data_IF_217331250977
#
_entry.id   IF_217331250977
#
_cell.length_a   1.000
_cell.length_b   1.000
_cell.length_c   1.000
_cell.angle_alpha   90.00
_cell.angle_beta   90.00
_cell.angle_gamma   90.00
#
_symmetry.space_group_name_H-M   'P 1'
#
loop_
_entity.id
_entity.type
_entity.pdbx_description
1 polymer ?
#
# COMPACT_ATOMS: atom_id res chain seq x y z
N UNK A 1 -0.20 17.11 15.34
CA UNK A 1 0.14 16.61 14.20
C UNK A 1 -0.82 15.11 13.34
N UNK A 2 -0.53 14.33 15.39
CA UNK A 2 -1.22 13.31 14.84
C UNK A 2 -2.70 12.70 14.28
N UNK A 3 -3.91 13.43 14.69
CA UNK A 3 -4.48 13.76 13.99
C UNK A 3 -4.84 13.92 12.30
N UNK A 4 -3.86 15.06 12.41
CA UNK A 4 -3.28 15.44 10.44
C UNK A 4 -2.84 14.17 9.96
N UNK A 5 -2.29 13.37 10.29
CA UNK A 5 -1.28 11.82 9.97
C UNK A 5 -2.38 11.11 9.89
N UNK A 6 -3.07 10.83 11.15
CA UNK A 6 -4.21 9.84 11.23
C UNK A 6 -4.88 10.33 9.95
N UNK A 7 -5.70 11.41 9.53
CA UNK A 7 -6.30 11.63 7.96
C UNK A 7 -5.85 11.82 7.07
N UNK A 8 -5.02 11.65 6.66
CA UNK A 8 -3.60 11.71 5.72
C UNK A 8 -3.22 10.18 5.42
N UNK A 9 -3.44 9.28 5.95
CA UNK A 9 -3.51 8.33 5.88
C UNK A 9 -4.42 7.56 5.72
N UNK A 10 -5.69 7.99 5.84
CA UNK A 10 -6.98 7.63 6.10
C UNK A 10 -7.48 7.80 4.54
N UNK A 11 -7.18 9.15 3.93
CA UNK A 11 -7.02 9.52 2.28
C UNK A 11 -6.68 9.23 1.58
N UNK A 12 -5.13 8.86 2.04
CA UNK A 12 -4.42 7.25 0.99
C UNK A 12 -4.85 6.37 0.67
N UNK A 13 -5.30 6.20 1.68
CA UNK A 13 -5.50 4.65 1.57
C UNK A 13 -7.57 4.51 0.59
N UNK A 14 -8.19 5.63 0.90
CA UNK A 14 -9.51 5.98 0.45
C UNK A 14 -8.99 6.17 -0.90
N UNK A 15 -8.16 6.65 -1.71
CA UNK A 15 -7.90 7.50 -2.73
C UNK A 15 -7.14 6.18 -3.60
N UNK A 16 -6.32 5.71 -2.93
CA UNK A 16 -5.87 3.95 -3.53
C UNK A 16 -7.38 3.19 -3.73
N UNK A 17 -7.69 3.26 -2.82
CA UNK A 17 -9.20 2.02 -3.17
C UNK A 17 -10.16 2.62 -4.27
N UNK A 18 -10.15 3.86 -4.33
CA UNK A 18 -10.92 4.18 -5.10
C UNK A 18 -10.25 4.17 -6.86
N UNK A 19 -8.81 4.11 -7.07
CA UNK A 19 -8.43 3.84 -7.88
C UNK A 19 -8.71 2.62 -8.47
N UNK A 20 -8.32 1.60 -7.52
CA UNK A 20 -9.15 -0.20 -7.63
C UNK A 20 -10.39 -0.40 -8.42
N UNK A 21 -11.04 0.33 -7.47
CA UNK A 21 -12.41 0.54 -8.50
C UNK A 21 -12.92 1.14 -9.70
N UNK A 22 -12.17 2.00 -10.21
CA UNK A 22 -12.22 2.93 -11.23
C UNK A 22 -11.54 1.91 -12.66
N UNK A 23 -12.26 2.04 -13.66
CA UNK A 23 -12.13 1.06 -14.96
C UNK A 23 -11.65 2.03 -16.00
N UNK A 24 -11.67 3.19 -15.98
CA UNK A 24 -11.49 5.07 -16.86
C UNK A 24 -10.35 5.23 -16.39
N UNK A 25 -9.88 6.47 -17.03
CA UNK A 25 -8.80 7.11 -16.65
C UNK A 25 -8.67 7.65 -15.70
N UNK A 26 -10.00 7.71 -14.54
CA UNK A 26 -9.29 8.13 -13.54
C UNK A 26 -9.00 7.23 -12.67
N UNK A 27 -8.48 5.98 -13.05
CA UNK A 27 -8.23 5.40 -12.26
C UNK A 27 -6.33 5.50 -11.62
N UNK A 28 -5.84 5.91 -12.89
CA UNK A 28 -4.43 6.64 -13.16
C UNK A 28 -3.75 7.75 -12.44
N UNK A 29 -5.04 8.61 -12.56
CA UNK A 29 -4.84 9.94 -11.61
C UNK A 29 -5.60 9.66 -9.91
N UNK A 30 -6.37 8.89 -9.88
CA UNK A 30 -6.55 8.61 -8.08
C UNK A 30 -5.48 7.56 -8.30
N UNK A 31 -4.56 7.24 -8.64
CA UNK A 31 -3.33 6.38 -7.63
C UNK A 31 -2.30 7.43 -7.83
N UNK A 32 -1.47 8.28 -8.76
CA UNK A 32 -1.01 9.44 -8.11
C UNK A 32 -1.25 10.47 -7.58
N UNK A 33 -2.87 10.61 -7.00
CA UNK A 33 -3.14 11.31 -5.80
C UNK A 33 -2.97 10.92 -4.93
N UNK A 34 -3.11 8.93 -4.46
CA UNK A 34 -2.42 8.43 -3.34
C UNK A 34 -1.38 8.22 -3.22
N UNK A 35 -0.12 7.90 -4.33
CA UNK A 35 1.15 8.74 -4.11
C UNK A 35 1.33 10.07 -3.73
N UNK A 36 0.52 10.71 -3.96
CA UNK A 36 1.50 12.40 -3.29
C UNK A 36 0.81 12.11 -1.85
N UNK A 37 -0.18 11.60 -1.37
CA UNK A 37 -0.64 11.37 -0.24
C UNK A 37 0.04 10.30 0.74
N UNK A 38 0.76 9.39 0.36
CA UNK A 38 1.69 8.67 1.34
C UNK A 38 2.92 9.16 1.31
N UNK A 39 3.43 10.01 0.31
CA UNK A 39 4.31 11.30 0.53
C UNK A 39 4.05 11.92 1.72
N UNK A 40 3.02 12.25 1.79
CA UNK A 40 2.75 13.52 2.68
C UNK A 40 2.64 12.55 4.19
N UNK A 41 2.06 11.51 4.26
CA UNK A 41 1.84 11.05 5.16
C UNK A 41 3.25 10.30 5.90
N UNK A 42 4.39 10.26 5.04
CA UNK A 42 5.38 10.21 5.15
C UNK A 42 6.39 10.92 6.22
N UNK A 43 6.03 12.57 5.42
CA UNK A 43 7.02 13.66 5.23
C UNK A 43 6.08 14.28 7.17
N UNK A 44 4.59 13.40 7.45
CA UNK A 44 4.03 14.23 8.69
C UNK A 44 4.44 13.28 9.92
N UNK A 45 4.82 11.75 9.80
CA UNK A 45 5.66 11.26 10.38
C UNK A 45 6.97 11.32 10.69
N UNK A 46 8.13 12.29 9.39
CA UNK A 46 9.50 13.06 9.80
C UNK A 46 8.45 13.84 11.18
N UNK A 47 7.91 14.64 11.27
CA UNK A 47 7.61 15.48 11.65
C UNK A 47 7.21 15.49 13.05
N UNK A 48 5.98 14.24 13.42
CA UNK A 48 5.63 13.87 14.59
C UNK A 48 7.57 13.32 15.49
N UNK A 49 7.72 12.54 14.46
CA UNK A 49 9.20 12.55 15.24
C UNK A 49 10.34 13.36 15.70
N UNK A 50 10.49 14.24 15.29
CA UNK A 50 11.03 15.53 15.35
C UNK A 50 10.88 16.45 16.20
N UNK A 51 9.35 16.29 16.72
CA UNK A 51 8.33 17.00 17.71
C UNK A 51 8.55 16.05 19.40
N UNK A 52 9.07 15.05 18.55
CA UNK A 52 8.67 13.86 19.64
C UNK A 52 7.52 13.29 20.06
N UNK A 53 6.60 13.49 19.36
CA UNK A 53 4.98 12.71 19.16
C UNK A 53 5.21 11.69 19.06
N UNK A 54 4.65 10.52 20.08
CA UNK A 54 4.39 9.60 19.85
C UNK A 54 2.97 9.15 18.93
N UNK A 55 3.00 8.63 18.09
CA UNK A 55 1.64 8.20 17.10
C UNK A 55 1.85 6.67 16.79
N UNK A 56 1.00 5.71 16.52
CA UNK A 56 0.47 4.48 15.65
C UNK A 56 0.06 4.88 14.12
N UNK A 57 -0.16 3.69 13.71
CA UNK A 57 -0.74 3.37 12.38
C UNK A 57 -2.49 3.06 12.50
N UNK A 58 -3.23 3.25 13.73
CA UNK A 58 -4.39 3.64 14.15
C UNK A 58 -5.18 4.41 13.40
N UNK A 59 -6.35 3.91 12.64
CA UNK A 59 -7.32 4.31 12.08
C UNK A 59 -8.40 4.22 12.16
N UNK A 60 -9.56 5.23 11.23
CA UNK A 60 -11.03 4.67 10.98
C UNK A 60 -11.44 4.20 9.78
N UNK A 61 -12.56 3.17 10.19
CA UNK A 61 -13.14 2.59 9.25
C UNK A 61 -13.12 3.52 7.71
N UNK A 62 -12.21 2.76 6.35
CA UNK A 62 -12.62 3.49 5.26
C UNK A 62 -13.93 3.28 4.94
N UNK A 63 -14.55 3.19 3.77
CA UNK A 63 -16.13 2.56 3.72
C UNK A 63 -16.16 2.35 2.08
N UNK A 64 -15.56 1.30 1.56
CA UNK A 64 -15.28 1.42 0.55
C UNK A 64 -16.36 0.25 -0.52
N UNK A 65 -17.02 0.19 0.60
CA UNK A 65 -18.75 -0.60 -0.10
C UNK A 65 -19.70 0.17 -0.66
N UNK A 66 -19.00 0.90 -2.04
CA UNK A 66 -20.21 1.75 -2.96
C UNK A 66 -20.72 1.11 -3.91
N UNK A 67 -21.76 1.75 -4.94
CA UNK A 67 -22.70 1.04 -5.28
C UNK A 67 -21.45 1.97 -6.73
N UNK A 68 -21.28 3.47 -6.87
CA UNK A 68 -20.71 4.29 -7.30
C UNK A 68 -19.33 5.29 -6.74
N UNK A 69 -18.74 5.34 -8.08
CA UNK A 69 -17.72 6.29 -7.63
C UNK A 69 -17.13 7.19 -7.10
N UNK A 70 -18.43 7.93 -7.74
CA UNK A 70 -19.17 9.26 -6.42
C UNK A 70 -19.05 9.39 -5.81
N UNK A 71 -19.69 8.06 -4.92
CA UNK A 71 -19.39 8.21 -3.27
C UNK A 71 -18.06 7.89 -2.48
N UNK A 72 -17.42 7.47 -3.44
CA UNK A 72 -15.55 7.34 -3.17
C UNK A 72 -15.19 8.84 -3.24
N UNK A 73 -15.68 9.14 -4.13
CA UNK A 73 -15.00 11.21 -4.70
C UNK A 73 -15.17 11.69 -3.66
N UNK A 74 -16.47 11.76 -3.17
CA UNK A 74 -16.86 12.67 -1.85
C UNK A 74 -16.25 12.52 -0.52
N UNK A 75 -15.91 10.71 -0.43
CA UNK A 75 -15.24 11.11 0.81
C UNK A 75 -14.23 11.32 0.56
N UNK A 76 -13.69 10.91 -0.19
CA UNK A 76 -12.21 11.88 -0.42
C UNK A 76 -12.24 13.10 -0.21
N UNK A 77 -12.97 13.97 -1.19
CA UNK A 77 -12.70 15.30 -0.96
C UNK A 77 -13.23 15.80 0.88
N UNK A 78 -14.17 15.23 1.18
CA UNK A 78 -14.27 15.50 2.70
C UNK A 78 -13.06 15.31 3.30
N UNK A 79 -12.72 14.17 3.19
CA UNK A 79 -11.28 13.69 3.91
C UNK A 79 -10.00 14.82 4.17
N UNK A 80 -10.12 15.02 2.83
CA UNK A 80 -8.76 16.49 2.21
C UNK A 80 -9.82 17.38 2.57
N UNK A 81 -10.43 17.89 2.75
CA UNK A 81 -11.14 19.55 3.46
C UNK A 81 -10.89 19.07 4.54
N UNK A 82 -10.67 18.10 5.78
CA UNK A 82 -10.65 17.94 6.80
C UNK A 82 -9.35 18.05 7.25
N UNK A 83 -8.21 17.68 6.24
CA UNK A 83 -6.79 17.70 6.66
C UNK A 83 -6.34 19.34 6.47
N UNK A 84 -7.11 19.61 4.96
CA UNK A 84 -6.74 21.39 5.32
C UNK A 84 -7.18 22.19 6.14
N UNK A 85 -8.17 21.89 6.96
CA UNK A 85 -8.69 22.39 7.88
C UNK A 85 -7.63 22.57 9.04
N UNK A 86 -7.13 21.16 9.07
CA UNK A 86 -5.99 20.98 10.56
C UNK A 86 -4.46 21.59 10.54
N UNK A 87 -4.53 21.40 9.08
CA UNK A 87 -2.93 22.01 9.24
C UNK A 87 -2.62 23.64 8.94
N UNK A 88 -4.41 24.31 9.37
CA UNK A 88 -3.65 25.78 10.38
C UNK A 88 -3.29 26.02 11.17
N UNK A 89 -3.86 24.61 12.55
CA UNK A 89 -2.84 24.27 13.20
C UNK A 89 -1.47 24.26 13.56
N UNK A 90 -1.45 23.44 12.75
CA UNK A 90 0.37 22.91 12.93
C UNK A 90 1.67 24.32 12.62
N UNK A 91 2.79 23.32 13.02
CA UNK A 91 3.93 24.59 13.43
C UNK A 91 4.65 24.85 12.04
N UNK A 92 4.80 23.79 11.36
CA UNK A 92 5.47 23.78 10.11
C UNK A 92 4.81 24.79 8.71
N UNK A 93 4.56 25.76 8.69
CA UNK A 93 4.25 26.60 7.73
C UNK A 93 4.53 26.38 6.08
N UNK A 94 5.65 25.70 6.14
CA UNK A 94 6.17 25.25 4.91
C UNK A 94 5.80 24.19 4.41
N UNK A 95 5.47 23.07 5.08
CA UNK A 95 5.08 21.84 4.65
C UNK A 95 3.34 21.96 4.34
N UNK A 96 3.05 22.86 5.50
CA UNK A 96 1.30 22.77 5.45
C UNK A 96 1.09 23.63 3.87
N UNK A 97 1.83 24.55 3.73
CA UNK A 97 1.71 25.25 2.71
C UNK A 97 1.63 24.56 1.41
N UNK A 98 2.40 23.59 1.35
CA UNK A 98 2.88 22.51 0.31
C UNK A 98 1.86 21.68 0.25
N UNK A 99 1.18 20.91 1.53
CA UNK A 99 0.24 20.17 1.35
C UNK A 99 -1.57 20.73 1.20
N UNK A 100 -1.32 21.51 1.50
CA UNK A 100 -2.67 22.28 1.33
C UNK A 100 -2.82 22.84 -0.15
N UNK A 101 -1.56 23.35 -0.52
CA UNK A 101 -1.47 23.09 -2.74
C UNK A 101 -2.11 22.17 -3.18
N UNK A 102 -1.46 21.19 -2.83
CA UNK A 102 -1.80 19.76 -3.45
C UNK A 102 -3.31 19.50 -3.30
N UNK A 103 -3.42 19.58 -2.14
CA UNK A 103 -4.84 19.23 -1.81
C UNK A 103 -6.22 20.21 -2.82
N UNK A 104 -5.79 21.64 -2.69
CA UNK A 104 -6.42 22.46 -3.06
C UNK A 104 -6.75 22.05 -4.77
N UNK A 105 -5.43 21.50 -5.53
CA UNK A 105 -5.62 20.78 -6.75
C UNK A 105 -6.13 19.11 -6.90
N UNK A 106 -5.48 18.53 -6.15
CA UNK A 106 -6.69 17.15 -6.23
C UNK A 106 -8.31 17.49 -6.00
N UNK A 107 -8.74 18.33 -5.22
CA UNK A 107 -10.18 18.49 -5.07
C UNK A 107 -10.73 18.96 -6.21
N UNK A 108 -10.30 20.08 -7.12
CA UNK A 108 -10.57 20.53 -7.88
C UNK A 108 -10.42 19.67 -9.31
N UNK A 109 -9.71 18.82 -9.33
CA UNK A 109 -9.90 16.90 -10.25
C UNK A 109 -10.60 17.05 -10.22
N UNK A 110 -11.17 15.97 -8.33
CA UNK A 110 -12.13 15.18 -8.01
C UNK A 110 -13.24 15.38 -8.34
N UNK A 111 -13.50 16.55 -8.37
CA UNK A 111 -15.13 16.99 -8.34
C UNK A 111 -15.54 17.09 -10.08
N UNK A 112 -14.70 16.93 -10.48
CA UNK A 112 -14.98 16.99 -12.05
C UNK A 112 -14.52 15.52 -12.79
N UNK A 113 -14.27 14.54 -12.14
CA UNK A 113 -13.97 13.14 -12.97
C UNK A 113 -15.77 12.61 -12.93
N UNK A 114 -15.94 11.38 -14.05
CA UNK A 114 -17.22 11.28 -14.33
C UNK A 114 -17.08 9.88 -13.66
N UNK A 115 -18.45 9.78 -13.15
CA UNK A 115 -19.22 8.79 -12.33
C UNK A 115 -18.92 7.63 -13.36
N UNK A 116 -19.20 6.31 -12.08
CA UNK A 116 -18.74 5.19 -12.57
C UNK A 116 -19.34 4.07 -11.33
N UNK A 117 -20.07 3.13 -12.22
CA UNK A 117 -20.59 1.83 -11.28
C UNK A 117 -19.55 1.25 -10.53
N UNK A 118 -19.18 0.69 -9.52
CA UNK A 118 -18.51 0.12 -8.91
C UNK A 118 -18.68 -1.22 -8.82
N UNK A 119 -18.27 -2.46 -9.44
CA UNK A 119 -18.44 -3.74 -9.08
C UNK A 119 -17.40 -4.41 -8.57
N UNK A 120 -16.53 -3.75 -7.87
CA UNK A 120 -15.19 -4.04 -6.99
C UNK A 120 -15.83 -4.86 -5.67
N UNK A 121 -17.43 -4.99 -5.52
CA UNK A 121 -17.37 -6.07 -4.07
C UNK A 121 -18.62 -6.76 -4.59
N UNK A 122 -19.13 -7.35 -6.05
CA UNK A 122 -19.60 -8.61 -6.09
C UNK A 122 -19.81 -9.60 -5.96
N UNK A 123 -18.38 -9.81 -5.66
CA UNK A 123 -18.41 -11.72 -4.82
C UNK A 123 -18.46 -12.70 -5.71
N UNK A 124 -18.19 -12.16 -6.90
CA UNK A 124 -18.57 -13.13 -8.11
C UNK A 124 -17.65 -13.96 -8.29
N UNK A 125 -16.34 -13.27 -8.15
CA UNK A 125 -14.84 -13.84 -8.12
C UNK A 125 -14.83 -15.00 -9.21
N UNK A 126 -14.63 -14.08 -10.59
CA UNK A 126 -14.62 -14.22 -12.30
C UNK A 126 -13.70 -13.27 -12.38
N UNK A 127 -12.33 -13.80 -13.49
CA UNK A 127 -11.63 -12.79 -13.45
C UNK A 127 -11.87 -12.89 -15.16
N UNK A 128 -11.97 -11.30 -15.33
CA UNK A 128 -12.06 -10.72 -16.90
C UNK A 128 -11.52 -11.17 -17.58
N UNK A 129 -12.28 -12.24 -18.68
CA UNK A 129 -11.73 -12.29 -19.79
C UNK A 129 -11.09 -13.97 -20.09
N UNK A 130 -11.19 -14.63 -18.41
CA UNK A 130 -10.40 -15.58 -18.47
C UNK A 130 -11.18 -16.73 -17.15
N UNK A 131 -11.75 -17.92 -18.12
CA UNK A 131 -12.32 -18.85 -17.37
C UNK A 131 -11.60 -19.84 -15.94
N UNK A 132 -11.29 -19.52 -15.01
CA UNK A 132 -10.54 -20.44 -14.03
C UNK A 132 -11.39 -21.31 -13.44
N UNK A 133 -10.67 -22.71 -12.93
CA UNK A 133 -11.41 -23.59 -12.73
C UNK A 133 -11.85 -23.36 -11.02
N UNK A 134 -12.66 -23.71 -10.10
CA UNK A 134 -12.45 -23.69 -9.09
C UNK A 134 -11.51 -23.42 -8.50
N UNK A 135 -11.01 -24.85 -8.04
CA UNK A 135 -10.01 -24.74 -7.47
C UNK A 135 -8.50 -23.24 -8.15
N UNK A 136 -8.86 -22.74 -9.35
CA UNK A 136 -7.60 -22.07 -9.79
C UNK A 136 -8.40 -20.68 -9.37
N UNK A 137 -9.60 -20.78 -9.07
CA UNK A 137 -10.55 -19.62 -8.48
C UNK A 137 -10.22 -19.47 -6.83
N UNK A 138 -10.38 -20.57 -5.75
CA UNK A 138 -10.03 -20.42 -5.21
C UNK A 138 -8.52 -20.22 -4.55
N UNK A 139 -7.70 -20.83 -5.05
CA UNK A 139 -6.02 -21.04 -4.54
C UNK A 139 -5.64 -18.77 -4.70
N UNK A 140 -6.23 -18.48 -6.24
CA UNK A 140 -6.22 -16.88 -6.37
C UNK A 140 -7.45 -15.99 -5.30
N UNK A 141 -8.02 -16.48 -5.15
CA UNK A 141 -8.55 -15.92 -4.21
C UNK A 141 -8.06 -15.28 -2.57
N UNK A 142 -7.35 -16.96 -1.95
CA UNK A 142 -7.18 -16.47 -1.16
C UNK A 142 -5.69 -15.79 -0.90
N UNK A 143 -4.88 -16.07 -2.22
CA UNK A 143 -3.34 -15.64 -2.25
C UNK A 143 -3.64 -14.13 -2.66
N UNK A 144 -4.89 -13.50 -2.81
CA UNK A 144 -4.81 -11.77 -3.25
C UNK A 144 -5.57 -11.14 -1.88
N UNK A 145 -6.15 -12.05 -1.25
CA UNK A 145 -6.39 -11.65 0.21
C UNK A 145 -5.53 -11.43 1.12
N UNK A 146 -4.46 -12.60 1.11
CA UNK A 146 -3.19 -12.05 2.12
C UNK A 146 -2.15 -11.59 1.66
N UNK A 147 -2.00 -11.42 0.76
CA UNK A 147 -0.81 -10.81 -0.05
C UNK A 147 -1.21 -9.72 -0.21
N UNK A 148 -2.73 -9.06 -0.67
CA UNK A 148 -2.73 -7.62 -0.71
C UNK A 148 -2.44 -7.21 0.94
N UNK A 149 -3.29 -7.46 2.43
CA UNK A 149 -2.53 -7.44 3.19
C UNK A 149 -1.05 -7.44 3.46
N UNK A 150 -0.60 -8.24 3.13
CA UNK A 150 0.60 -8.45 3.49
C UNK A 150 1.62 -7.34 2.94
N UNK A 151 1.16 -6.69 1.94
CA UNK A 151 2.11 -5.87 0.71
C UNK A 151 2.42 -4.55 1.88
N UNK A 152 0.67 -4.13 1.74
CA UNK A 152 -0.08 -3.17 2.74
C UNK A 152 1.09 -3.20 4.52
N UNK A 153 0.85 -3.90 5.13
CA UNK A 153 1.88 -4.23 6.00
C UNK A 153 3.49 -4.14 5.99
N UNK A 154 3.76 -4.38 5.12
CA UNK A 154 5.31 -4.55 4.69
C UNK A 154 5.41 -3.01 4.09
N UNK A 155 5.04 -2.19 3.80
CA UNK A 155 4.74 -0.80 3.28
C UNK A 155 5.06 -0.05 4.57
N UNK A 156 4.05 -0.02 5.55
CA UNK A 156 4.16 0.50 6.87
C UNK A 156 5.06 0.08 7.55
N UNK A 157 5.56 -1.16 7.77
CA UNK A 157 6.76 -1.39 8.63
C UNK A 157 7.96 -0.55 8.06
N UNK A 158 8.18 -0.79 6.75
CA UNK A 158 9.80 -0.41 6.16
C UNK A 158 9.71 1.43 6.24
N UNK A 159 8.24 1.72 6.07
CA UNK A 159 8.31 3.44 6.03
C UNK A 159 8.36 3.89 7.78
N UNK A 160 7.97 3.46 8.86
CA UNK A 160 8.57 3.08 10.41
C UNK A 160 10.23 3.58 10.30
N UNK A 161 10.23 2.08 9.83
CA UNK A 161 11.64 1.82 9.61
C UNK A 161 12.90 3.17 8.87
N UNK A 162 12.50 3.43 8.14
CA UNK A 162 13.09 4.75 7.28
C UNK A 162 13.00 5.89 7.75
N UNK A 163 11.98 6.15 8.62
CA UNK A 163 11.47 7.69 9.49
C UNK A 163 12.47 7.27 10.67
N UNK A 164 12.76 6.52 11.23
CA UNK A 164 13.51 5.97 12.83
C UNK A 164 15.20 5.76 12.53
N UNK A 165 15.22 5.88 10.84
CA UNK A 165 16.97 5.27 10.65
C UNK A 165 17.37 6.76 9.94
N UNK A 166 18.91 6.90 10.67
CA UNK A 166 19.52 8.47 9.99
C UNK A 166 20.67 7.79 8.96
N UNK A 167 20.64 6.12 8.56
CA UNK A 167 21.68 5.64 7.97
C UNK A 167 20.81 5.44 7.00
N UNK A 168 21.73 6.45 5.47
CA UNK A 168 21.20 6.82 4.26
C UNK A 168 20.97 5.71 3.45
N UNK A 169 22.33 4.34 3.70
CA UNK A 169 22.08 3.42 3.05
C UNK A 169 20.94 2.47 3.06
N UNK A 170 20.79 2.25 4.78
CA UNK A 170 19.36 1.56 5.12
C UNK A 170 18.24 2.18 4.73
N UNK A 171 17.79 3.42 4.50
CA UNK A 171 17.01 4.53 3.99
C UNK A 171 16.60 4.57 2.63
N UNK A 172 17.81 4.05 1.76
CA UNK A 172 17.76 3.56 0.83
C UNK A 172 17.06 2.49 0.29
N UNK A 173 17.65 1.51 1.22
CA UNK A 173 16.68 -0.05 0.95
C UNK A 173 15.97 -0.07 1.14
N UNK A 174 15.00 0.46 2.31
CA UNK A 174 13.45 0.66 2.71
C UNK A 174 12.80 1.03 1.60
N UNK A 175 13.15 2.08 1.16
CA UNK A 175 12.77 3.15 -0.01
C UNK A 175 12.51 2.30 -1.19
N UNK A 176 13.49 1.18 -2.08
CA UNK A 176 13.58 0.72 -2.96
C UNK A 176 12.12 -0.79 -2.38
N UNK A 177 11.95 -1.12 -1.26
CA UNK A 177 11.31 -2.11 -0.74
C UNK A 177 9.87 -1.72 -0.47
N UNK A 178 9.81 -0.35 0.13
CA UNK A 178 8.25 0.15 -0.10
C UNK A 178 8.28 0.48 -1.30
N UNK A 179 8.79 0.76 -2.57
CA UNK A 179 8.45 0.89 -3.75
C UNK A 179 8.12 -0.31 -4.50
N UNK A 180 8.75 -1.47 -4.53
CA UNK A 180 8.55 -2.82 -5.19
C UNK A 180 6.98 -3.26 -4.06
N UNK A 181 6.93 -3.29 -3.03
CA UNK A 181 5.94 -3.43 -2.48
C UNK A 181 4.50 -2.58 -2.75
N UNK A 182 4.23 -1.80 -2.86
CA UNK A 182 3.89 -0.68 -3.95
C UNK A 182 3.21 -1.33 -5.28
N UNK A 183 4.13 -1.84 -6.47
CA UNK A 183 3.92 -2.39 -6.96
C UNK A 183 2.84 -3.75 -7.19
N UNK A 184 3.35 -4.28 -6.08
CA UNK A 184 2.50 -5.73 -5.52
C UNK A 184 0.87 -5.92 -5.17
N UNK A 185 1.22 -4.92 -4.24
CA UNK A 185 -0.23 -4.06 -3.52
C UNK A 185 -1.05 -3.41 -4.52
N UNK A 186 -0.79 -2.73 -5.48
CA UNK A 186 -1.44 -2.18 -6.89
C UNK A 186 -1.84 -3.53 -7.76
N UNK A 187 -1.14 -4.04 -8.52
CA UNK A 187 -1.11 -5.40 -9.30
C UNK A 187 -2.08 -6.37 -8.19
N UNK A 188 -2.13 -6.93 -7.06
CA UNK A 188 -3.31 -7.48 -6.01
C UNK A 188 -4.34 -6.84 -5.90
N UNK A 189 -4.72 -5.69 -5.69
CA UNK A 189 -5.47 -4.70 -5.44
C UNK A 189 -6.37 -4.82 -6.68
N UNK A 190 -5.85 -4.33 -7.50
CA UNK A 190 -6.47 -4.13 -9.31
C UNK A 190 -6.95 -6.07 -9.26
N UNK A 191 -6.36 -6.63 -9.58
CA UNK A 191 -6.80 -8.02 -9.32
C UNK A 191 -8.04 -8.73 -8.35
N UNK A 192 -8.23 -8.47 -7.15
CA UNK A 192 -9.13 -8.40 -6.56
C UNK A 192 -10.04 -7.01 -6.57
N UNK A 193 -10.28 -6.38 -7.15
CA UNK A 193 -11.61 -5.34 -7.65
C UNK A 193 -12.00 -5.95 -8.78
N UNK A 194 -11.23 -6.63 -9.88
CA UNK A 194 -11.68 -7.16 -10.94
C UNK A 194 -12.57 -8.74 -10.43
N UNK A 195 -12.29 -8.91 -9.27
CA UNK A 195 -13.01 -10.47 -9.34
C UNK A 195 -14.17 -9.76 -7.82
N UNK A 196 -14.33 -8.52 -7.92
CA UNK A 196 -15.36 -8.54 -7.01
C UNK A 196 -15.23 -8.44 -5.65
N UNK A 197 -13.81 -8.86 -5.58
CA UNK A 197 -13.52 -9.33 -3.44
C UNK A 197 -12.22 -7.95 -2.89
N UNK A 198 -12.62 -7.02 -3.61
CA UNK A 198 -11.63 -5.87 -2.88
C UNK A 198 -12.19 -5.65 -1.43
N UNK A 199 -11.58 -5.68 -0.54
CA UNK A 199 -10.84 -5.21 0.57
C UNK A 199 -10.12 -4.12 0.87
N UNK A 200 -10.15 -3.14 2.01
CA UNK A 200 -9.26 -2.45 2.83
C UNK A 200 -8.63 -3.64 3.30
N UNK A 201 -7.26 -3.14 3.49
CA UNK A 201 -6.00 -3.73 4.44
C UNK A 201 -6.10 -3.41 5.77
N UNK A 202 -6.18 -4.71 6.77
CA UNK A 202 -6.67 -4.20 8.16
C UNK A 202 -5.51 -3.22 8.86
N UNK A 203 -6.04 -2.66 10.04
CA UNK A 203 -4.66 -1.57 11.11
C UNK A 203 -3.51 -2.72 11.05
N UNK A 204 -2.40 -2.08 10.87
CA UNK A 204 -1.37 -2.88 11.28
C UNK A 204 -0.65 -2.91 12.81
N UNK A 205 -0.74 -4.04 13.29
CA UNK A 205 -0.33 -4.01 15.13
C UNK A 205 0.98 -3.10 15.21
N UNK A 206 0.36 -2.56 16.72
CA UNK A 206 2.05 -1.97 16.74
C UNK A 206 3.09 -2.66 16.88
N UNK A 207 3.06 -3.92 17.17
CA UNK A 207 4.18 -4.74 18.08
C UNK A 207 5.14 -5.47 16.11
N UNK A 208 4.36 -5.08 15.20
CA UNK A 208 5.00 -5.67 14.09
C UNK A 208 5.61 -3.99 13.40
N UNK A 209 5.46 -3.23 13.36
CA UNK A 209 6.12 -1.99 12.64
C UNK A 209 7.03 -1.36 13.96
N UNK A 210 6.49 -1.13 14.98
CA UNK A 210 7.37 -1.30 15.84
C UNK A 210 9.02 -2.24 16.19
N UNK A 211 9.72 -2.37 15.32
CA UNK A 211 10.51 -3.28 15.04
C UNK A 211 12.04 -3.18 16.26
N UNK A 212 11.67 -4.28 16.93
CA UNK A 212 13.16 -3.53 18.25
C UNK A 212 14.38 -4.24 17.87
N UNK A 213 14.49 -5.17 17.21
CA UNK A 213 15.46 -5.72 16.57
C UNK A 213 15.53 -6.12 15.24
N UNK A 214 15.99 -4.81 14.10
CA UNK A 214 16.45 -5.12 12.58
C UNK A 214 17.00 -6.10 12.42
N UNK A 215 17.70 -6.82 12.89
CA UNK A 215 18.62 -7.51 12.28
C UNK A 215 17.76 -8.93 12.19
N UNK A 216 17.10 -9.05 13.43
CA UNK A 216 16.01 -10.47 13.34
C UNK A 216 14.93 -10.44 12.74
N UNK A 217 14.49 -9.32 12.15
CA UNK A 217 13.39 -9.09 11.45
C UNK A 217 13.82 -9.06 10.31
N UNK A 218 14.97 -8.38 9.93
CA UNK A 218 15.76 -8.78 8.35
C UNK A 218 15.74 -10.47 8.15
N UNK A 219 16.17 -11.40 9.38
CA UNK A 219 15.93 -12.72 8.67
C UNK A 219 14.62 -13.77 8.74
N UNK A 220 14.30 -12.89 9.49
CA UNK A 220 12.49 -13.53 9.07
C UNK A 220 12.02 -13.07 8.05
N UNK A 221 12.07 -11.68 7.83
CA UNK A 221 11.86 -11.64 6.38
C UNK A 221 12.51 -12.21 5.02
N UNK A 222 14.00 -12.28 5.06
CA UNK A 222 14.21 -13.19 4.27
C UNK A 222 14.19 -14.57 3.95
N UNK A 223 13.47 -15.21 5.23
CA UNK A 223 12.53 -16.66 5.71
C UNK A 223 11.25 -16.51 4.77
N UNK A 224 10.81 -15.45 4.91
CA UNK A 224 8.71 -15.60 4.32
C UNK A 224 9.47 -15.59 3.19
N UNK A 225 9.81 -14.26 2.77
CA UNK A 225 10.09 -14.22 1.03
C UNK A 225 10.20 -15.44 0.78
N UNK A 226 11.35 -16.62 1.26
CA UNK A 226 11.71 -17.82 0.50
C UNK A 226 10.49 -18.71 0.90
N UNK A 227 9.79 -18.76 1.55
CA UNK A 227 8.00 -19.12 1.63
C UNK A 227 7.34 -18.80 0.48
N UNK A 228 7.14 -17.30 0.93
CA UNK A 228 6.59 -17.02 -0.31
C UNK A 228 6.79 -17.05 -2.10
N UNK A 229 7.80 -17.29 -2.35
CA UNK A 229 7.95 -17.95 -3.57
C UNK A 229 7.47 -19.33 -4.14
N UNK A 230 7.64 -20.56 -2.36
CA UNK A 230 6.78 -21.64 -2.79
C UNK A 230 5.33 -21.97 -3.22
N UNK A 231 4.91 -20.60 -2.67
CA UNK A 231 3.38 -19.78 -2.63
C UNK A 231 3.03 -19.53 -4.39
N UNK A 232 3.96 -18.95 -4.05
CA UNK A 232 3.23 -17.83 -5.57
C UNK A 232 3.83 -18.95 -6.88
N UNK A 233 4.84 -19.76 -6.87
CA UNK A 233 5.01 -20.68 -7.68
C UNK A 233 3.95 -22.40 -7.93
N UNK A 234 3.30 -22.52 -6.68
CA UNK A 234 2.06 -23.43 -5.78
C UNK A 234 1.06 -22.20 -7.20
N UNK A 235 0.85 -21.22 -6.71
CA UNK A 235 -0.53 -20.50 -7.52
C UNK A 235 0.01 -20.49 -8.82
N UNK A 236 1.06 -20.49 -9.51
CA UNK A 236 1.24 -20.23 -11.10
C UNK A 236 0.93 -21.58 -11.43
N UNK A 237 1.35 -22.87 -10.87
CA UNK A 237 1.19 -24.11 -11.26
C UNK A 237 -0.53 -23.89 -11.69
N UNK A 238 -0.97 -23.88 -10.57
CA UNK A 238 -2.78 -23.69 -9.89
C UNK A 238 -3.40 -22.98 -11.04
N UNK A 239 -2.96 -21.93 -11.74
CA UNK A 239 -3.58 -21.13 -12.73
C UNK A 239 -3.10 -21.21 -14.17
N UNK A 240 -1.61 -22.07 -14.49
CA UNK A 240 -1.37 -22.14 -15.52
C UNK A 240 -2.52 -23.20 -16.62
N UNK A 241 -2.80 -24.22 -15.92
CA UNK A 241 -4.10 -24.69 -16.74
C UNK A 241 -5.17 -23.86 -17.21
N UNK A 242 -5.44 -22.80 -16.95
CA UNK A 242 -6.87 -21.61 -17.18
C UNK A 242 -6.19 -20.34 -17.90
N UNK A 243 -4.72 -20.18 -17.32
CA UNK A 243 -4.08 -18.75 -18.49
C UNK A 243 -2.66 -19.04 -18.22
N UNK A 244 -2.43 -19.41 -19.19
CA UNK A 244 -0.22 -18.60 -19.35
C UNK A 244 -0.21 -17.47 -19.01
N UNK A 245 -1.08 -16.29 -19.36
CA UNK A 245 -0.74 -15.13 -18.46
C UNK A 245 -0.77 -14.78 -17.28
N UNK A 246 -2.23 -15.05 -16.57
CA UNK A 246 -1.32 -15.34 -14.80
C UNK A 246 -0.53 -16.04 -14.35
N UNK A 247 -0.01 -17.08 -14.93
CA UNK A 247 0.94 -17.82 -14.35
C UNK A 247 2.31 -17.20 -14.84
N UNK A 248 2.13 -16.36 -16.01
CA UNK A 248 3.37 -16.12 -16.20
C UNK A 248 4.10 -14.69 -15.62
N UNK A 249 3.01 -13.83 -15.06
CA UNK A 249 2.94 -12.94 -14.38
C UNK A 249 3.21 -13.45 -12.62
N UNK A 250 2.54 -14.38 -12.16
CA UNK A 250 3.38 -15.08 -10.95
C UNK A 250 5.18 -15.27 -10.70
N UNK A 251 4.93 -15.92 -12.18
CA UNK A 251 6.36 -16.49 -12.25
C UNK A 251 7.23 -15.20 -12.36
N UNK A 252 6.72 -14.09 -12.93
CA UNK A 252 7.28 -12.34 -12.58
C UNK A 252 7.47 -11.83 -10.92
N UNK A 253 6.80 -12.35 -10.67
CA UNK A 253 6.40 -11.89 -8.76
C UNK A 253 7.73 -12.67 -8.27
N UNK A 254 7.42 -14.00 -8.64
CA UNK A 254 8.56 -15.16 -7.85
C UNK A 254 9.96 -14.62 -8.21
N UNK A 255 9.86 -14.11 -9.24
CA UNK A 255 11.23 -13.82 -9.61
C UNK A 255 11.54 -12.08 -9.11
N UNK A 256 10.57 -11.19 -8.87
CA UNK A 256 10.85 -10.63 -7.85
C UNK A 256 11.04 -10.36 -6.57
N UNK A 257 10.46 -11.41 -6.04
CA UNK A 257 11.22 -12.21 -4.47
C UNK A 257 12.53 -12.31 -4.10
N UNK A 258 13.46 -12.83 -5.16
CA UNK A 258 14.76 -12.89 -5.16
C UNK A 258 15.70 -11.53 -5.29
N UNK A 259 15.22 -10.23 -5.77
CA UNK A 259 15.24 -9.06 -5.38
C UNK A 259 15.16 -8.89 -4.27
N UNK A 260 14.13 -8.73 -3.24
CA UNK A 260 13.80 -8.43 -1.99
C UNK A 260 14.61 -9.23 -0.88
N UNK A 261 14.88 -10.54 -1.29
CA UNK A 261 16.47 -11.21 -0.72
C UNK A 261 17.39 -10.74 -0.45
N UNK A 262 17.68 -10.44 -1.37
CA UNK A 262 18.93 -9.80 -1.82
C UNK A 262 19.29 -8.51 -1.39
N UNK A 263 18.17 -7.71 -1.02
CA UNK A 263 18.15 -6.10 -0.51
C UNK A 263 18.28 -6.41 0.66
N UNK A 264 17.47 -7.16 1.73
CA UNK A 264 17.60 -7.71 2.69
C UNK A 264 18.89 -8.48 3.38
N UNK A 265 19.40 -8.77 2.26
CA UNK A 265 21.08 -9.59 2.37
C UNK A 265 21.81 -8.47 2.76
N UNK A 266 21.70 -7.53 1.54
CA UNK A 266 22.63 -6.47 1.33
C UNK A 266 22.50 -5.32 2.95
N UNK A 267 21.22 -5.65 3.33
CA UNK A 267 21.08 -4.59 5.17
C UNK A 267 21.60 -5.23 6.15
N UNK A 268 21.43 -6.87 5.73
CA UNK A 268 22.32 -7.96 6.93
C UNK A 268 23.79 -7.11 7.11
N UNK A 269 24.26 -7.55 5.86
CA UNK A 269 26.03 -7.13 5.45
C UNK A 269 26.22 -5.99 6.21
N UNK A 270 25.64 -4.56 6.16
CA UNK A 270 25.52 -3.55 6.56
C UNK A 270 25.49 -3.54 7.84
N UNK A 271 24.59 -3.92 8.50
CA UNK A 271 24.49 -3.79 9.90
C UNK A 271 25.58 -4.78 10.84
N UNK A 272 25.83 -5.69 9.83
CA UNK A 272 27.32 -6.62 10.87
C UNK A 272 28.97 -5.84 10.67
N UNK A 273 28.71 -5.05 9.59
CA UNK A 273 29.83 -4.40 9.75
C UNK A 273 29.98 -3.36 10.75
N UNK A 274 28.72 -2.52 10.70
CA UNK A 274 28.76 -1.47 11.73
C UNK A 274 28.70 -1.90 13.29
N UNK A 275 28.68 -3.15 13.85
CA UNK A 275 28.87 -3.79 14.80
C UNK A 275 30.02 -4.42 15.13
N UNK A 276 31.22 -4.12 14.28
CA UNK A 276 32.58 -4.79 14.28
C UNK A 276 33.42 -3.77 13.49
N UNK A 277 33.11 -2.60 13.66
CA UNK A 277 33.94 -0.95 13.63
C UNK A 277 33.66 -0.33 15.25
#
# INVERSE_FOLDING_TARGET
>A
MKTVAIKTHEAWLATLMAGFMSKTENKQVLFDFSDILFRHFTWLENEMITLNESYSYDRDIIPIKVEKLSDMLHDIVKRLDEIDLQLLSSPDKDLDARISSDIHYMRGVLKKMDDETVTAFSMERKFPGIELTEEATDALTLFLFEETYKEYELIMIYNYLKAHSNDAYMNRIFQILIEESFFHLKSFGDMGAKMGILAVPRVVMKELYQVTDVVQFLKDGINEELAAKEECKKLSEAVAKDSDELAKFFDFINHQENYHISLMTDALAHYAKAANG
#
